data_IF_063488396212
#
_entry.id   IF_063488396212
#
_cell.length_a   1.000
_cell.length_b   1.000
_cell.length_c   1.000
_cell.angle_alpha   90.00
_cell.angle_beta   90.00
_cell.angle_gamma   90.00
#
_symmetry.space_group_name_H-M   'P 1'
#
loop_
_entity.id
_entity.type
_entity.pdbx_description
1 polymer ?
#
# COMPACT_ATOMS: atom_id res chain seq x y z
N UNK A 1 -4.62 -18.18 6.72
CA UNK A 1 -4.84 -16.49 7.12
C UNK A 1 -4.47 -16.17 8.51
N UNK A 2 -3.66 -15.54 8.75
CA UNK A 2 -3.85 -15.17 10.64
C UNK A 2 -4.76 -14.00 10.99
N UNK A 3 -5.67 -14.44 12.11
CA UNK A 3 -6.83 -13.12 12.57
C UNK A 3 -5.88 -12.39 12.99
N UNK A 4 -5.93 -11.24 13.24
CA UNK A 4 -5.47 -10.05 14.49
C UNK A 4 -6.18 -9.85 15.35
N UNK A 5 -7.38 -9.69 14.50
CA UNK A 5 -8.73 -9.51 15.82
C UNK A 5 -10.25 -9.93 15.35
N UNK A 6 -11.10 -10.15 15.96
CA UNK A 6 -12.34 -10.67 15.55
C UNK A 6 -13.47 -10.23 16.67
N UNK A 7 -14.22 -9.49 15.95
CA UNK A 7 -15.83 -9.51 16.57
C UNK A 7 -17.43 -9.92 15.60
N UNK A 8 -18.39 -9.60 16.29
CA UNK A 8 -19.57 -9.54 15.59
C UNK A 8 -19.53 -9.02 14.48
N UNK A 9 -19.11 -7.51 13.94
CA UNK A 9 -19.10 -6.69 12.68
C UNK A 9 -17.88 -7.08 11.73
N UNK A 10 -16.33 -7.61 12.59
CA UNK A 10 -15.73 -7.18 11.81
C UNK A 10 -14.63 -8.39 12.02
N UNK A 11 -13.69 -8.62 10.79
CA UNK A 11 -12.91 -9.35 10.75
C UNK A 11 -11.53 -8.76 10.21
N UNK A 12 -10.55 -8.59 11.08
CA UNK A 12 -9.40 -8.24 10.41
C UNK A 12 -8.25 -8.92 10.38
N UNK A 13 -7.92 -9.01 9.04
CA UNK A 13 -6.80 -10.10 8.97
C UNK A 13 -5.21 -9.69 8.34
N UNK A 14 -4.14 -10.91 8.71
CA UNK A 14 -2.50 -10.32 8.43
C UNK A 14 -3.03 -11.20 6.69
N UNK A 15 -3.54 -10.93 5.65
CA UNK A 15 -3.16 -11.01 4.64
C UNK A 15 -2.04 -11.72 4.08
N UNK A 16 -1.54 -12.92 3.34
CA UNK A 16 -0.28 -13.29 2.99
C UNK A 16 0.17 -12.62 1.64
N UNK A 17 1.29 -12.62 1.08
CA UNK A 17 1.23 -12.20 -0.48
C UNK A 17 0.80 -13.51 -0.83
N UNK A 18 -0.02 -13.37 -2.77
CA UNK A 18 -0.77 -13.99 -3.64
C UNK A 18 -2.13 -14.02 -3.31
N UNK A 19 -2.48 -13.64 -2.31
CA UNK A 19 -3.94 -13.66 -2.11
C UNK A 19 -4.74 -12.76 -3.13
N UNK A 20 -5.93 -12.37 -3.78
CA UNK A 20 -6.41 -11.61 -3.97
C UNK A 20 -7.56 -11.30 -2.98
N UNK A 21 -7.64 -10.10 -3.27
CA UNK A 21 -8.40 -8.64 -2.25
C UNK A 21 -10.10 -8.81 -2.71
N UNK A 22 -10.25 -9.13 -3.92
CA UNK A 22 -11.19 -9.27 -4.67
C UNK A 22 -11.83 -10.71 -4.11
N UNK A 23 -11.26 -12.02 -3.82
CA UNK A 23 -12.12 -13.26 -3.72
C UNK A 23 -12.91 -12.61 -2.28
N UNK A 24 -12.51 -11.80 -1.83
CA UNK A 24 -13.51 -11.61 -0.27
C UNK A 24 -14.53 -10.36 -0.82
N UNK A 25 -16.47 -10.74 -1.11
CA UNK A 25 -16.79 -10.23 -1.38
C UNK A 25 -17.58 -9.05 -0.36
N UNK A 26 -17.19 -9.11 0.86
CA UNK A 26 -17.69 -7.77 1.87
C UNK A 26 -15.75 -7.54 2.80
N UNK A 27 -15.22 -7.43 1.77
CA UNK A 27 -13.84 -6.42 1.53
C UNK A 27 -14.55 -4.92 1.79
N UNK A 28 -13.69 -4.61 2.69
CA UNK A 28 -14.09 -2.70 3.34
C UNK A 28 -13.38 -2.36 2.30
N UNK A 29 -11.84 -2.67 2.19
CA UNK A 29 -10.97 -1.93 1.51
C UNK A 29 -9.81 -3.11 0.77
N UNK A 30 -9.33 -2.58 -0.25
CA UNK A 30 -8.03 -3.54 -1.44
C UNK A 30 -6.42 -3.59 -0.94
N UNK A 31 -6.08 -4.50 -0.79
CA UNK A 31 -4.63 -4.42 -1.06
C UNK A 31 -4.44 -5.09 -2.68
N UNK A 32 -3.10 -4.39 -2.93
CA UNK A 32 -3.09 -5.44 -4.22
C UNK A 32 -2.42 -7.19 -4.15
N UNK A 33 -2.46 -7.97 -5.02
CA UNK A 33 -2.42 -9.29 -4.81
C UNK A 33 -0.95 -9.95 -4.39
N UNK A 34 -0.19 -8.88 -4.27
CA UNK A 34 1.08 -9.57 -3.72
C UNK A 34 2.11 -8.56 -2.83
N UNK A 35 0.23 -7.64 -2.32
CA UNK A 35 0.57 -7.19 -0.54
C UNK A 35 0.38 -7.55 0.77
N UNK A 36 1.33 -7.91 1.47
CA UNK A 36 0.33 -8.49 2.75
C UNK A 36 0.11 -7.70 3.23
N UNK A 37 -0.47 -7.69 4.21
CA UNK A 37 -0.66 -6.72 6.30
C UNK A 37 -2.10 -6.46 6.14
N UNK A 38 -2.24 -5.88 7.26
CA UNK A 38 -3.96 -5.97 7.55
C UNK A 38 -5.07 -5.38 6.54
N UNK A 39 -5.80 -6.21 6.66
CA UNK A 39 -6.90 -6.56 5.71
C UNK A 39 -8.56 -6.72 6.76
N UNK A 40 -9.36 -5.63 5.95
CA UNK A 40 -10.19 -5.81 6.83
C UNK A 40 -11.62 -6.65 6.22
N UNK A 41 -12.83 -7.47 6.67
CA UNK A 41 -13.07 -8.05 5.80
C UNK A 41 -14.89 -7.49 7.04
N UNK A 42 -16.04 -6.74 6.24
CA UNK A 42 -17.50 -6.79 7.05
C UNK A 42 -17.83 -8.44 7.06
N UNK A 43 -18.57 -8.42 8.47
CA UNK A 43 -19.29 -9.76 8.74
C UNK A 43 -21.06 -9.42 8.55
N UNK A 44 -21.14 -8.05 7.72
CA UNK A 44 -22.45 -8.09 7.67
C UNK A 44 -22.66 -6.33 7.01
N UNK A 45 -23.61 -6.11 6.16
CA UNK A 45 -23.70 -5.09 5.32
C UNK A 45 -23.59 -3.80 6.11
N UNK A 46 -24.31 -3.61 7.27
CA UNK A 46 -24.16 -2.40 7.70
C UNK A 46 -23.07 -1.55 8.49
N UNK A 47 -22.27 -2.80 8.31
CA UNK A 47 -20.44 -2.49 9.16
C UNK A 47 -20.27 -2.16 7.63
N UNK A 48 -19.87 -2.87 6.59
CA UNK A 48 -19.71 -2.80 5.05
C UNK A 48 -19.43 -1.12 5.00
N UNK A 49 -20.90 -0.58 4.87
CA UNK A 49 -21.13 0.58 4.53
C UNK A 49 -20.59 1.58 5.27
N UNK A 50 -20.92 0.97 7.29
CA UNK A 50 -20.08 2.04 7.56
C UNK A 50 -18.63 1.82 7.99
N UNK A 51 -17.90 1.24 7.60
CA UNK A 51 -16.27 1.24 7.62
C UNK A 51 -15.76 1.74 5.96
N UNK A 52 -16.37 0.99 5.29
CA UNK A 52 -15.95 2.11 3.61
C UNK A 52 -16.74 3.43 3.72
N UNK A 53 -17.70 4.27 4.01
CA UNK A 53 -17.45 5.49 4.48
C UNK A 53 -16.37 6.30 4.67
N UNK A 54 -15.84 5.38 6.18
CA UNK A 54 -14.57 6.68 6.45
C UNK A 54 -13.28 6.07 5.80
N UNK A 55 -13.48 4.82 4.66
CA UNK A 55 -12.16 5.04 4.10
C UNK A 55 -12.39 5.93 2.63
N UNK A 56 -13.97 6.24 2.25
CA UNK A 56 -14.33 7.31 1.02
C UNK A 56 -14.17 8.28 1.96
N UNK A 57 -14.22 8.98 3.17
CA UNK A 57 -14.19 9.95 3.73
C UNK A 57 -12.73 10.72 4.43
N UNK A 58 -11.50 9.63 4.21
CA UNK A 58 -10.46 9.38 4.56
C UNK A 58 -10.22 9.31 6.13
N UNK A 59 -10.83 9.12 6.81
CA UNK A 59 -10.80 8.90 8.41
C UNK A 59 -9.97 7.98 8.65
N UNK A 60 -9.63 6.89 8.07
CA UNK A 60 -8.72 5.71 8.11
C UNK A 60 -6.84 6.48 8.34
N UNK A 61 -6.87 5.83 9.04
CA UNK A 61 -5.26 6.32 8.75
C UNK A 61 -4.58 4.62 8.47
N UNK A 62 -3.75 4.78 7.65
CA UNK A 62 -2.54 3.59 6.91
C UNK A 62 -1.46 3.61 6.78
N UNK A 63 -0.76 3.05 7.45
CA UNK A 63 0.87 2.93 7.08
C UNK A 63 1.63 1.57 6.37
N UNK A 64 2.49 1.66 5.68
CA UNK A 64 3.11 0.45 4.94
C UNK A 64 4.73 0.39 5.53
N UNK A 65 5.17 -0.72 5.15
CA UNK A 65 6.33 -0.65 4.62
C UNK A 65 6.65 -0.73 3.25
N UNK A 66 7.57 -0.01 3.03
CA UNK A 66 8.10 -0.31 1.76
C UNK A 66 9.76 -0.18 1.22
N UNK A 67 10.28 -1.20 1.07
CA UNK A 67 11.74 -1.39 0.75
C UNK A 67 12.08 -0.45 -0.69
N UNK A 68 12.48 0.74 -0.93
CA UNK A 68 12.96 1.12 -2.18
C UNK A 68 14.40 1.22 -3.06
N UNK A 69 14.08 1.32 -4.25
CA UNK A 69 15.72 1.20 -4.92
C UNK A 69 16.48 2.60 -5.07
N UNK A 70 17.75 2.71 -4.45
CA UNK A 70 18.49 3.45 -4.12
C UNK A 70 18.19 4.86 -2.85
N UNK A 71 18.17 5.66 -3.18
CA UNK A 71 18.59 6.75 -1.79
C UNK A 71 17.49 8.09 -2.05
N UNK A 72 16.38 8.10 -1.55
CA UNK A 72 15.64 9.07 -1.64
C UNK A 72 16.27 10.59 -1.27
N UNK A 73 16.68 11.58 -2.01
CA UNK A 73 17.21 12.77 -1.27
C UNK A 73 16.65 13.97 -0.35
N UNK A 74 15.10 12.82 0.24
CA UNK A 74 14.85 14.02 1.62
C UNK A 74 14.46 12.66 2.39
N UNK A 75 14.29 12.55 3.58
CA UNK A 75 14.39 11.77 4.64
C UNK A 75 12.62 11.66 5.15
N UNK A 76 12.08 12.86 4.53
CA UNK A 76 10.55 13.04 4.69
C UNK A 76 10.10 13.65 3.54
N UNK A 77 8.65 13.41 2.86
CA UNK A 77 8.25 14.05 2.06
C UNK A 77 6.35 13.60 1.73
N UNK A 78 5.75 14.33 0.67
CA UNK A 78 4.77 14.35 0.15
C UNK A 78 4.69 14.17 -1.36
N UNK A 79 3.87 13.10 -1.49
CA UNK A 79 4.05 13.25 -3.09
C UNK A 79 2.56 13.64 -3.32
N UNK A 80 2.14 14.57 -4.39
CA UNK A 80 1.15 14.79 -4.38
C UNK A 80 0.60 15.18 -5.56
N UNK A 81 -0.18 14.45 -6.58
CA UNK A 81 -0.54 14.22 -8.12
C UNK A 81 -1.54 13.74 -8.24
N UNK A 82 -1.88 13.47 -10.03
CA UNK A 82 -3.15 12.57 -10.29
C UNK A 82 -2.66 11.36 -10.47
N UNK A 83 -3.57 10.54 -10.23
CA UNK A 83 -3.28 9.26 -10.98
C UNK A 83 -4.84 8.79 -11.80
N UNK A 84 -4.35 7.82 -12.48
CA UNK A 84 -5.06 7.53 -13.93
C UNK A 84 -4.20 6.12 -14.42
N UNK A 85 -5.32 5.44 -15.72
CA UNK A 85 -4.63 4.45 -15.68
C UNK A 85 -3.57 4.76 -16.88
N UNK A 86 -2.76 4.18 -17.41
CA UNK A 86 -1.83 4.00 -18.21
C UNK A 86 -2.02 3.98 -19.40
N UNK A 87 -2.06 4.79 -20.97
CA UNK A 87 -2.50 4.99 -21.78
C UNK A 87 -1.40 3.43 -22.53
N UNK A 88 -0.64 3.11 -22.82
CA UNK A 88 0.11 1.81 -23.12
C UNK A 88 -0.22 0.42 -22.08
N UNK A 89 -0.34 0.99 -21.38
CA UNK A 89 -0.21 -0.53 -20.61
C UNK A 89 -1.21 -0.71 -19.65
N UNK A 90 -2.44 -1.10 -19.91
CA UNK A 90 -4.07 -0.99 -19.11
C UNK A 90 -3.66 -1.82 -17.64
N UNK A 91 -2.97 -2.57 -17.34
CA UNK A 91 -2.62 -3.08 -16.37
C UNK A 91 -1.92 -2.04 -15.13
N UNK A 92 -1.02 -0.97 -15.64
CA UNK A 92 -0.65 -0.41 -15.27
C UNK A 92 -1.42 1.26 -14.67
N UNK A 93 -1.41 2.00 -14.09
CA UNK A 93 -1.06 3.63 -13.32
C UNK A 93 -0.24 4.39 -13.66
N UNK A 94 -0.53 5.69 -13.95
CA UNK A 94 0.56 6.59 -14.15
C UNK A 94 0.09 7.97 -13.59
N UNK A 95 1.39 8.37 -13.25
CA UNK A 95 1.10 9.89 -12.32
C UNK A 95 0.67 10.82 -13.87
N UNK A 96 -0.34 11.92 -13.45
CA UNK A 96 -0.30 12.75 -14.43
C UNK A 96 -0.21 14.51 -13.60
N UNK A 97 0.28 15.66 -14.61
CA UNK A 97 0.58 16.24 -13.61
C UNK A 97 -0.35 16.97 -13.86
N UNK A 98 -1.36 18.15 -13.10
CA UNK A 98 -2.50 19.00 -13.22
C UNK A 98 -2.71 19.86 -14.64
N UNK A 99 -1.37 20.33 -15.20
CA UNK A 99 -1.35 20.78 -16.11
C UNK A 99 -1.30 20.52 -17.62
N UNK A 100 -1.30 18.81 -17.22
CA UNK A 100 -1.21 17.88 -18.31
C UNK A 100 -2.56 17.71 -19.28
N UNK A 101 -2.83 17.68 -20.28
CA UNK A 101 -4.19 17.44 -21.22
C UNK A 101 -4.74 16.46 -21.13
N UNK A 102 -3.94 15.49 -20.63
CA UNK A 102 -4.70 13.56 -20.35
C UNK A 102 -4.93 14.36 -19.00
N UNK A 103 -4.80 14.87 -18.30
CA UNK A 103 -5.12 15.19 -16.60
C UNK A 103 -6.51 15.30 -16.29
N UNK A 104 -7.22 15.66 -17.34
CA UNK A 104 -8.67 15.38 -17.25
C UNK A 104 -9.26 14.10 -16.64
N UNK A 105 -10.22 14.11 -15.96
CA UNK A 105 -10.72 12.84 -15.07
C UNK A 105 -9.95 11.92 -14.39
N UNK A 106 -8.55 12.03 -14.21
CA UNK A 106 -7.96 11.58 -13.51
C UNK A 106 -8.01 12.07 -11.53
N UNK A 107 -7.15 11.07 -10.69
CA UNK A 107 -7.76 11.10 -9.49
C UNK A 107 -6.61 11.72 -8.87
N UNK A 108 -6.95 12.71 -7.52
CA UNK A 108 -5.95 13.32 -7.11
C UNK A 108 -5.91 11.96 -6.07
N UNK A 109 -4.19 12.05 -5.66
CA UNK A 109 -3.57 11.25 -4.86
C UNK A 109 -2.50 11.29 -4.21
N UNK A 110 -2.19 11.01 -2.94
CA UNK A 110 -1.67 12.10 -2.08
C UNK A 110 -1.04 10.65 -1.23
N UNK A 111 0.20 10.62 -1.49
CA UNK A 111 1.37 10.10 -0.58
C UNK A 111 2.53 10.48 0.65
N UNK A 112 2.62 10.25 1.59
CA UNK A 112 3.76 11.02 2.66
C UNK A 112 4.57 9.93 2.37
N UNK A 113 5.64 10.06 2.78
CA UNK A 113 6.39 8.90 3.51
C UNK A 113 7.69 9.52 4.57
N UNK A 114 8.65 8.45 4.96
CA UNK A 114 8.94 8.41 5.83
C UNK A 114 10.48 7.65 5.89
N UNK A 115 11.75 8.33 5.60
CA UNK A 115 13.15 7.26 5.83
C UNK A 115 12.88 6.31 7.22
N UNK A 116 13.26 5.19 7.65
CA UNK A 116 13.53 4.40 8.31
C UNK A 116 15.06 3.88 8.52
N UNK A 117 15.51 3.76 7.64
CA UNK A 117 16.41 2.98 7.61
C UNK A 117 17.50 3.05 6.04
N UNK A 118 18.71 3.42 5.94
CA UNK A 118 19.04 3.01 4.94
C UNK A 118 19.92 2.52 4.85
N UNK A 119 20.26 1.34 3.59
CA UNK A 119 21.02 0.25 3.36
C UNK A 119 21.39 0.44 2.05
N UNK A 120 22.91 0.09 2.09
CA UNK A 120 23.94 0.23 0.63
C UNK A 120 23.01 0.89 -0.92
N UNK A 121 22.12 -0.28 -1.06
CA UNK A 121 21.48 0.11 -2.44
C UNK A 121 20.42 0.46 -2.40
N UNK A 122 19.47 0.49 -0.68
CA UNK A 122 18.33 0.77 -0.61
C UNK A 122 18.18 1.67 0.37
N UNK A 123 16.82 2.04 0.09
CA UNK A 123 16.13 2.80 1.55
C UNK A 123 14.75 2.31 2.17
N UNK A 124 14.61 1.56 3.07
CA UNK A 124 13.53 1.18 3.78
C UNK A 124 12.34 2.39 4.26
N UNK A 125 11.54 2.44 4.21
CA UNK A 125 10.57 3.40 4.93
C UNK A 125 9.20 3.07 4.80
N UNK A 126 8.81 4.14 5.92
CA UNK A 126 7.36 3.93 6.21
C UNK A 126 6.23 4.60 5.54
N UNK A 127 5.33 4.38 4.69
CA UNK A 127 4.58 5.08 3.61
C UNK A 127 3.10 5.51 4.21
N UNK A 128 2.27 6.48 4.10
CA UNK A 128 1.29 6.80 4.65
C UNK A 128 0.07 7.62 3.45
N UNK A 129 -0.74 6.43 3.06
CA UNK A 129 -0.96 6.98 1.62
C UNK A 129 -2.79 7.79 2.31
N UNK A 130 -2.74 8.78 2.08
CA UNK A 130 -4.05 9.43 2.26
C UNK A 130 -5.04 9.62 1.77
N UNK A 131 -4.84 8.95 0.15
CA UNK A 131 -5.81 8.37 -0.51
C UNK A 131 -5.55 7.16 -0.98
N UNK A 132 -6.37 6.36 -1.48
CA UNK A 132 -7.05 5.05 -1.74
C UNK A 132 -6.52 4.43 -3.28
N UNK A 133 -5.43 5.36 -4.35
CA UNK A 133 -5.99 5.10 -5.45
C UNK A 133 -4.76 3.68 -6.16
N UNK A 134 -5.73 2.69 -6.97
CA UNK A 134 -5.36 1.43 -7.34
C UNK A 134 -3.84 1.84 -7.59
N UNK A 135 -2.56 0.98 -7.08
CA UNK A 135 -1.77 0.75 -7.12
C UNK A 135 -0.30 1.97 -6.91
N UNK A 136 -1.20 3.00 -5.93
CA UNK A 136 -0.81 4.38 -5.78
C UNK A 136 0.74 4.33 -5.16
N UNK A 137 0.96 3.89 -4.00
CA UNK A 137 1.78 3.84 -3.75
C UNK A 137 3.44 3.60 -4.59
N UNK A 138 2.91 2.03 -5.31
CA UNK A 138 3.82 1.50 -5.96
C UNK A 138 3.87 2.87 -7.32
N UNK A 139 2.70 3.45 -7.85
CA UNK A 139 3.30 4.49 -9.10
C UNK A 139 3.13 5.78 -8.69
N UNK A 140 3.70 6.22 -7.63
CA UNK A 140 4.15 7.35 -6.42
C UNK A 140 5.71 7.13 -6.50
N UNK A 141 6.34 5.96 -6.16
CA UNK A 141 7.97 5.62 -6.01
C UNK A 141 8.01 5.30 -6.98
N UNK A 142 7.60 5.01 -8.32
CA UNK A 142 8.05 4.39 -9.71
C UNK A 142 8.19 6.11 -9.97
N UNK A 143 7.44 7.20 -9.88
CA UNK A 143 7.59 8.49 -10.23
C UNK A 143 8.68 8.81 -9.95
N UNK A 144 8.85 8.71 -8.37
CA UNK A 144 10.16 9.62 -7.72
C UNK A 144 11.50 9.27 -8.35
N UNK A 145 11.39 8.13 -9.10
CA UNK A 145 13.02 7.54 -9.53
C UNK A 145 13.12 6.33 -8.66
N UNK A 146 12.51 6.33 -7.47
CA UNK A 146 12.75 5.39 -6.29
C UNK A 146 11.47 3.98 -6.01
N UNK A 147 11.50 3.11 -7.46
CA UNK A 147 10.31 2.05 -7.32
C UNK A 147 10.52 1.23 -5.97
N UNK A 148 9.57 0.52 -6.08
CA UNK A 148 9.60 -0.57 -4.92
C UNK A 148 10.81 -1.76 -5.46
N UNK A 149 11.04 -2.43 -4.48
CA UNK A 149 11.95 -3.24 -4.84
C UNK A 149 11.14 -4.82 -4.71
N UNK A 150 11.50 -5.59 -5.98
CA UNK A 150 10.93 -6.48 -6.39
C UNK A 150 9.87 -6.69 -7.14
N UNK A 151 9.10 -5.02 -7.27
CA UNK A 151 8.39 -4.66 -7.99
C UNK A 151 8.16 -5.11 -9.69
N UNK A 152 7.50 -6.37 -10.04
CA UNK A 152 7.64 -6.65 -11.63
C UNK A 152 6.98 -5.38 -12.50
N UNK A 153 6.04 -4.61 -12.06
CA UNK A 153 5.39 -4.14 -12.74
C UNK A 153 5.56 -2.59 -13.13
N UNK A 154 6.39 -2.35 -12.44
CA UNK A 154 6.52 -0.70 -12.11
C UNK A 154 8.30 -0.56 -11.84
N UNK A 155 9.14 -1.91 -11.21
CA UNK A 155 10.66 -2.08 -11.13
C UNK A 155 11.08 -1.21 -12.49
N UNK A 156 12.75 -0.76 -12.39
CA UNK A 156 13.31 -0.60 -13.53
C UNK A 156 13.63 -1.70 -14.45
N UNK A 157 13.48 -2.02 -15.93
CA UNK A 157 14.19 -2.89 -16.42
C UNK A 157 15.20 -3.44 -16.18
N UNK A 158 16.13 -4.42 -15.96
CA UNK A 158 17.09 -5.18 -15.98
C UNK A 158 17.40 -4.98 -14.43
N UNK A 159 16.66 -4.32 -13.52
CA UNK A 159 17.01 -4.18 -12.03
C UNK A 159 17.40 -5.25 -11.74
N UNK A 160 18.10 -5.22 -10.75
CA UNK A 160 18.46 -6.97 -9.89
C UNK A 160 18.12 -6.79 -8.52
N UNK A 161 17.22 -7.86 -8.43
CA UNK A 161 16.53 -7.61 -6.82
C UNK A 161 17.70 -8.95 -5.70
N UNK A 162 17.54 -8.44 -4.79
CA UNK A 162 17.95 -8.87 -3.68
C UNK A 162 17.45 -10.73 -3.49
N UNK A 163 18.21 -11.44 -3.57
CA UNK A 163 17.95 -13.00 -3.94
C UNK A 163 16.56 -13.63 -2.90
N UNK A 164 16.14 -14.33 -3.55
CA UNK A 164 14.74 -14.82 -2.61
C UNK A 164 13.29 -13.91 -2.82
N UNK A 165 13.97 -12.47 -3.07
CA UNK A 165 12.57 -11.64 -3.50
C UNK A 165 12.25 -12.14 -4.60
N UNK A 166 10.55 -12.60 -4.13
CA UNK A 166 9.44 -13.13 -5.26
C UNK A 166 8.49 -12.21 -5.61
N UNK A 167 8.62 -11.02 -4.87
CA UNK A 167 7.35 -9.88 -4.59
C UNK A 167 7.78 -8.69 -4.61
N UNK A 168 6.98 -7.84 -4.84
CA UNK A 168 7.28 -6.29 -4.18
C UNK A 168 7.33 -5.92 -2.75
N UNK A 169 7.82 -5.82 -1.73
CA UNK A 169 8.29 -5.31 -0.96
C UNK A 169 7.62 -4.07 0.12
N UNK A 170 5.99 -4.84 -0.02
CA UNK A 170 5.47 -3.84 0.46
C UNK A 170 4.41 -4.44 1.61
N UNK A 171 4.70 -4.01 2.74
CA UNK A 171 3.12 -4.39 3.31
C UNK A 171 2.33 -3.56 4.52
N UNK A 172 1.26 -3.67 4.11
CA UNK A 172 0.60 -2.72 4.81
C UNK A 172 0.49 -3.24 6.54
N UNK A 173 1.41 -2.70 7.46
CA UNK A 173 1.75 -2.12 8.35
C UNK A 173 0.83 -1.83 9.97
N UNK A 174 0.04 -0.88 9.34
CA UNK A 174 -0.60 -0.17 9.94
C UNK A 174 -2.02 0.20 9.44
N UNK A 175 -2.77 0.30 10.68
CA UNK A 175 -4.42 0.43 10.55
C UNK A 175 -4.91 1.50 11.48
N UNK A 176 -5.40 2.63 11.59
CA UNK A 176 -6.52 2.71 12.65
C UNK A 176 -7.90 3.38 12.30
N UNK A 177 -8.77 2.80 12.51
CA UNK A 177 -10.02 2.80 11.91
C UNK A 177 -11.11 3.05 13.79
N UNK A 178 -12.18 3.58 13.74
CA UNK A 178 -13.44 3.10 14.35
C UNK A 178 -14.24 2.53 13.63
N UNK A 179 -14.74 1.33 14.40
CA UNK A 179 -15.37 0.26 14.59
C UNK A 179 -17.00 0.55 15.04
N UNK A 180 -17.89 -0.46 14.24
CA UNK A 180 -19.47 -0.01 14.59
C UNK A 180 -20.09 0.36 15.93
N UNK A 181 -19.02 -0.25 16.84
CA UNK A 181 -19.59 -0.03 18.76
C UNK A 181 -19.06 1.72 18.69
N UNK A 182 -18.34 2.53 17.54
CA UNK A 182 -17.67 3.61 18.52
C UNK A 182 -16.53 3.81 19.05
N UNK A 183 -15.56 2.76 19.25
CA UNK A 183 -14.38 2.41 19.56
C UNK A 183 -13.43 3.00 18.29
N UNK A 184 -12.07 3.60 18.72
CA UNK A 184 -11.15 3.57 17.75
C UNK A 184 -10.21 2.27 18.24
N UNK A 185 -10.09 1.64 17.03
CA UNK A 185 -8.89 0.40 16.77
C UNK A 185 -7.63 1.23 16.45
N UNK A 186 -6.25 0.27 16.84
CA UNK A 186 -5.23 0.38 16.58
C UNK A 186 -4.64 -1.07 15.76
N UNK A 187 -4.52 -1.54 14.69
CA UNK A 187 -4.06 -2.64 14.22
C UNK A 187 -2.57 -2.89 13.66
N UNK A 188 -2.02 -4.01 14.05
CA UNK A 188 -0.37 -3.81 13.82
C UNK A 188 -0.38 -4.91 12.81
N UNK A 189 0.38 -5.05 12.09
CA UNK A 189 0.88 -6.36 11.20
C UNK A 189 2.68 -6.25 11.45
N UNK A 190 3.26 -7.20 11.52
CA UNK A 190 4.70 -7.37 11.83
C UNK A 190 4.91 -7.76 10.15
N UNK A 191 6.76 -7.80 9.82
CA UNK A 191 6.87 -8.15 8.16
C UNK A 191 6.74 -9.33 8.08
N UNK A 192 6.18 -10.14 7.07
CA UNK A 192 6.18 -11.44 7.24
C UNK A 192 7.40 -11.84 7.20
N UNK A 193 7.98 -12.93 6.91
CA UNK A 193 8.70 -13.55 7.22
C UNK A 193 10.13 -13.58 5.87
N UNK A 194 9.19 -13.72 4.64
CA UNK A 194 9.94 -13.78 3.41
C UNK A 194 10.86 -12.38 3.12
N UNK A 195 9.87 -10.90 3.54
CA UNK A 195 10.34 -9.93 3.60
C UNK A 195 11.22 -9.45 5.14
N UNK A 196 11.37 -9.69 6.26
CA UNK A 196 12.79 -10.07 7.04
C UNK A 196 13.35 -10.43 6.75
N UNK A 197 13.60 -11.56 6.01
CA UNK A 197 14.83 -12.26 5.63
C UNK A 197 15.36 -11.63 4.81
N UNK A 198 14.75 -10.49 3.82
CA UNK A 198 15.85 -10.05 2.96
C UNK A 198 15.90 -8.77 3.79
N UNK A 199 15.65 -8.14 4.63
CA UNK A 199 16.93 -6.71 5.16
C UNK A 199 17.40 -7.51 6.24
N UNK A 200 17.43 -8.50 6.95
CA UNK A 200 18.51 -9.01 7.40
C UNK A 200 19.69 -9.84 6.66
N UNK A 201 19.23 -9.88 5.40
CA UNK A 201 21.02 -9.69 4.29
C UNK A 201 20.79 -8.61 3.14
N UNK A 202 20.98 -7.49 3.99
CA UNK A 202 21.09 -6.03 2.96
C UNK A 202 22.21 -5.20 3.70
#
# INVERSE_FOLDING_TARGET
MKIIYEDENVRVLDKPAGVNADDFEERIHRLDKDTSGIFLVAKNDKTLDFLQKQFKEREVKKKYLALVVGHLKKDDGTIETLIGRAPKDRRKQKVYLPHEPAAIGKRKAITKYKLLQRFKNYDLIEVEPRTGRKHQIRTHLSYLGHPIVGDKLYGFKGQIYPPHLKRQFLHASYLKITLPNGETKEFRSELPEDLKDILKNL
#
